data_IF_033583268220
#
_entry.id   IF_033583268220
#
_cell.length_a   1.000
_cell.length_b   1.000
_cell.length_c   1.000
_cell.angle_alpha   90.00
_cell.angle_beta   90.00
_cell.angle_gamma   90.00
#
_symmetry.space_group_name_H-M   'P 1'
#
loop_
_entity.id
_entity.type
_entity.pdbx_description
1 polymer ?
#
# COMPACT_ATOMS: atom_id res chain seq x y z
N UNK A 1 36.58 -9.94 -40.14
CA UNK A 1 36.13 -11.51 -38.74
C UNK A 1 34.91 -10.93 -38.29
N UNK A 2 33.86 -11.37 -38.61
CA UNK A 2 32.13 -10.52 -38.56
C UNK A 2 31.55 -11.02 -36.92
N UNK A 3 31.30 -10.00 -36.58
CA UNK A 3 31.24 -10.49 -35.07
C UNK A 3 28.98 -10.66 -35.43
N UNK A 4 28.84 -11.91 -35.29
CA UNK A 4 28.11 -12.70 -35.31
C UNK A 4 26.53 -12.05 -33.69
N UNK A 5 26.15 -10.48 -33.50
CA UNK A 5 25.52 -10.07 -32.62
C UNK A 5 23.97 -10.74 -32.70
N UNK A 6 23.92 -12.22 -32.42
CA UNK A 6 22.59 -12.56 -32.36
C UNK A 6 21.66 -11.51 -32.14
N UNK A 7 20.44 -11.01 -32.89
CA UNK A 7 19.47 -10.41 -32.85
C UNK A 7 18.45 -11.52 -32.48
N UNK A 8 18.25 -11.44 -30.75
CA UNK A 8 17.17 -12.02 -30.35
C UNK A 8 16.04 -11.40 -31.05
N UNK A 9 14.83 -11.28 -31.64
CA UNK A 9 13.90 -11.06 -32.13
C UNK A 9 13.20 -10.99 -30.36
N UNK A 10 13.32 -10.05 -29.39
CA UNK A 10 11.97 -9.73 -28.21
C UNK A 10 10.67 -9.14 -29.06
N UNK A 11 10.07 -10.40 -29.43
CA UNK A 11 8.62 -10.23 -29.31
C UNK A 11 7.89 -10.02 -27.90
N UNK A 12 7.67 -8.49 -28.52
CA UNK A 12 7.22 -7.59 -27.76
C UNK A 12 5.62 -8.10 -26.72
N UNK A 13 5.68 -8.14 -25.61
CA UNK A 13 4.87 -8.62 -25.04
C UNK A 13 3.51 -7.95 -25.28
N UNK A 14 2.90 -9.13 -25.29
CA UNK A 14 1.09 -8.59 -25.59
C UNK A 14 0.71 -8.23 -24.00
N UNK A 15 0.84 -7.03 -23.85
CA UNK A 15 -0.04 -6.64 -22.81
C UNK A 15 -1.37 -7.12 -22.46
N UNK A 16 -1.97 -7.17 -23.54
CA UNK A 16 -3.54 -8.09 -23.18
C UNK A 16 -3.95 -9.25 -22.68
N UNK A 17 -2.72 -9.88 -22.57
CA UNK A 17 -2.77 -10.98 -22.38
C UNK A 17 -2.45 -11.32 -20.72
N UNK A 18 -2.24 -10.11 -19.86
CA UNK A 18 -1.72 -10.46 -18.18
C UNK A 18 -3.44 -9.55 -17.78
N UNK A 19 -3.85 -10.59 -16.92
CA UNK A 19 -4.81 -9.98 -16.20
C UNK A 19 -4.69 -9.72 -14.98
N UNK A 20 -4.80 -8.90 -14.25
CA UNK A 20 -4.39 -8.31 -12.86
C UNK A 20 -5.43 -8.32 -11.75
N UNK A 21 -4.81 -8.62 -10.81
CA UNK A 21 -5.72 -8.77 -9.55
C UNK A 21 -5.25 -8.47 -7.92
N UNK A 22 -5.98 -7.55 -7.92
CA UNK A 22 -5.08 -6.60 -6.30
C UNK A 22 -5.96 -7.03 -5.32
N UNK A 23 -5.35 -7.56 -4.22
CA UNK A 23 -5.75 -8.31 -2.81
C UNK A 23 -5.97 -7.04 -1.91
N UNK A 24 -7.43 -6.35 -1.90
CA UNK A 24 -8.12 -5.14 -1.08
C UNK A 24 -8.75 -5.99 0.22
N UNK A 25 -8.89 -6.82 0.88
CA UNK A 25 -9.93 -7.85 1.52
C UNK A 25 -9.15 -7.67 3.42
N UNK A 26 -8.15 -7.33 3.22
CA UNK A 26 -8.04 -7.79 4.95
C UNK A 26 -8.82 -7.08 5.86
N UNK A 27 -8.94 -7.25 7.20
CA UNK A 27 -9.49 -6.64 7.76
C UNK A 27 -8.34 -5.53 8.70
N UNK A 28 -7.05 -5.33 8.67
CA UNK A 28 -6.25 -4.38 8.46
C UNK A 28 -5.82 -4.04 10.29
N UNK A 29 -6.19 -4.86 10.72
CA UNK A 29 -6.39 -4.57 12.44
C UNK A 29 -5.01 -4.17 12.81
N UNK A 30 -3.51 -4.50 12.72
CA UNK A 30 -2.32 -3.44 12.62
C UNK A 30 -2.28 -1.82 12.25
N UNK A 31 -3.10 -2.20 11.49
CA UNK A 31 -3.52 -0.44 11.38
C UNK A 31 -4.02 0.51 11.75
N UNK A 32 -5.16 -0.09 12.90
CA UNK A 32 -6.10 0.49 13.45
C UNK A 32 -5.51 0.93 14.21
N UNK A 33 -6.24 2.93 14.22
CA UNK A 33 -7.52 3.09 14.02
C UNK A 33 -8.08 3.57 12.71
N UNK A 34 -6.92 3.37 12.02
CA UNK A 34 -6.85 4.24 10.55
C UNK A 34 -7.87 3.08 9.89
N UNK A 35 -7.69 2.25 10.22
CA UNK A 35 -8.89 1.39 9.26
C UNK A 35 -10.17 0.82 10.14
N UNK A 36 -10.73 1.47 10.92
CA UNK A 36 -11.81 1.55 11.92
C UNK A 36 -13.18 1.82 10.97
N UNK A 37 -13.22 2.52 9.63
CA UNK A 37 -13.78 3.01 8.94
C UNK A 37 -13.88 3.12 7.39
N UNK A 38 -12.67 2.53 7.10
CA UNK A 38 -12.08 1.96 6.14
C UNK A 38 -11.34 0.91 5.36
N UNK A 39 -11.65 -0.21 4.61
CA UNK A 39 -10.14 -0.87 3.67
C UNK A 39 -8.67 -0.53 3.98
N UNK A 40 -7.93 -1.37 4.23
CA UNK A 40 -6.22 -0.87 4.39
C UNK A 40 -6.06 -0.29 3.39
N UNK A 41 -6.24 -0.46 1.79
CA UNK A 41 -5.79 0.01 0.33
C UNK A 41 -6.62 1.14 0.71
N UNK A 42 -7.51 1.56 1.71
CA UNK A 42 -8.05 3.18 0.96
C UNK A 42 -7.78 4.19 1.76
N UNK A 43 -7.11 3.61 2.70
CA UNK A 43 -6.19 4.66 3.97
C UNK A 43 -5.12 5.67 3.14
N UNK A 44 -5.70 7.16 3.24
CA UNK A 44 -4.94 7.89 2.37
C UNK A 44 -3.47 8.20 3.00
N UNK A 45 -2.53 8.23 2.03
CA UNK A 45 -1.36 8.56 1.84
C UNK A 45 -0.30 9.28 1.57
N UNK A 46 1.00 10.01 1.67
CA UNK A 46 1.41 10.79 1.13
C UNK A 46 0.34 12.38 0.67
N UNK A 47 -0.24 12.58 1.48
CA UNK A 47 -0.99 13.76 1.19
C UNK A 47 -2.75 13.58 0.39
N UNK A 48 -2.93 13.17 -0.59
CA UNK A 48 -3.71 12.78 -1.50
C UNK A 48 -3.98 12.05 -2.35
N UNK A 49 -2.87 10.81 -1.95
CA UNK A 49 -3.35 9.42 -2.48
C UNK A 49 -3.93 7.97 -1.75
N UNK A 50 -4.23 6.98 -1.85
CA UNK A 50 -3.65 5.91 -1.39
C UNK A 50 -3.38 4.87 -1.58
N UNK A 51 -3.32 4.30 -0.72
CA UNK A 51 -2.41 2.63 -0.73
C UNK A 51 -2.62 2.14 -1.61
N UNK A 52 -3.88 1.75 -2.60
CA UNK A 52 -4.05 1.08 -3.29
C UNK A 52 -3.48 2.04 -4.80
N UNK A 53 -3.27 3.16 -4.88
CA UNK A 53 -2.77 4.04 -5.83
C UNK A 53 -1.53 3.05 -6.68
N UNK A 54 -0.93 2.99 -6.09
CA UNK A 54 0.51 2.20 -5.90
C UNK A 54 0.34 0.68 -6.39
N UNK A 55 -0.18 -0.48 -6.46
CA UNK A 55 0.00 -1.51 -6.99
C UNK A 55 -0.96 -1.66 -8.49
N UNK A 56 -1.94 -0.25 -8.90
CA UNK A 56 -2.96 -0.11 -9.75
C UNK A 56 -2.48 1.09 -10.75
N UNK A 57 -1.10 1.68 -10.29
CA UNK A 57 -0.42 2.52 -11.14
C UNK A 57 0.69 1.52 -11.73
N UNK A 58 1.23 0.57 -11.01
CA UNK A 58 2.58 -0.15 -11.28
C UNK A 58 1.83 -0.86 -12.51
N UNK A 59 0.56 -1.46 -12.53
CA UNK A 59 0.16 -1.95 -13.39
C UNK A 59 -0.29 -1.38 -14.67
N UNK A 60 -1.06 0.15 -14.60
CA UNK A 60 -1.09 0.91 -16.04
C UNK A 60 0.55 1.35 -16.46
N UNK A 61 1.53 1.71 -15.35
CA UNK A 61 2.72 2.27 -16.09
C UNK A 61 2.97 1.05 -16.85
N UNK A 62 3.30 -0.16 -16.33
CA UNK A 62 3.80 -2.01 -16.99
C UNK A 62 2.82 -2.11 -18.31
N UNK A 63 1.68 -1.10 -18.90
CA UNK A 63 0.84 -1.40 -19.86
C UNK A 63 -0.21 -2.61 -19.98
N UNK A 64 -0.31 -2.40 -18.46
CA UNK A 64 -1.88 -3.64 -18.06
C UNK A 64 -2.56 -3.25 -17.61
N UNK A 65 -3.90 -3.52 -18.06
CA UNK A 65 -5.05 -2.31 -17.71
C UNK A 65 -6.05 -2.99 -17.60
N UNK A 66 -6.63 -4.25 -17.83
CA UNK A 66 -7.46 -5.50 -16.83
C UNK A 66 -6.72 -5.52 -15.74
N UNK A 67 -7.61 -4.80 -14.88
CA UNK A 67 -7.31 -5.12 -12.87
C UNK A 67 -8.22 -5.20 -12.74
N UNK A 68 -8.92 -6.27 -11.32
CA UNK A 68 -9.57 -6.22 -10.83
C UNK A 68 -9.01 -6.16 -9.01
N UNK A 69 -10.02 -5.27 -8.08
CA UNK A 69 -9.43 -5.44 -6.64
C UNK A 69 -10.79 -5.86 -6.04
N UNK A 70 -10.04 -7.28 -5.38
CA UNK A 70 -10.88 -7.92 -4.50
C UNK A 70 -10.86 -7.19 -3.04
N UNK A 71 -12.25 -6.80 -2.27
CA UNK A 71 -12.37 -6.43 -1.25
C UNK A 71 -13.91 -7.28 -0.42
N UNK A 72 -13.55 -6.65 0.36
CA UNK A 72 -14.10 -7.68 1.96
C UNK A 72 -14.85 -6.14 2.64
N UNK A 73 -13.97 -5.40 3.67
CA UNK A 73 -14.16 -5.14 4.79
C UNK A 73 -14.09 -3.57 4.41
N UNK A 74 -14.98 -2.64 4.92
CA UNK A 74 -15.52 -1.68 5.43
C UNK A 74 -15.06 -1.02 3.28
N UNK A 75 -15.26 -1.61 2.50
CA UNK A 75 -15.11 -1.43 1.10
C UNK A 75 -15.98 -0.12 0.53
N UNK A 76 -16.42 0.50 0.72
CA UNK A 76 -17.32 2.04 0.34
C UNK A 76 -16.40 2.65 0.01
N UNK A 77 -15.73 3.52 0.91
CA UNK A 77 -14.53 4.02 0.51
C UNK A 77 -13.60 3.93 -0.42
N UNK A 78 -13.13 2.51 -0.49
CA UNK A 78 -12.82 2.21 -1.72
C UNK A 78 -12.91 1.90 -2.96
N UNK A 79 -14.40 1.88 -3.19
CA UNK A 79 -15.38 1.46 -4.12
C UNK A 79 -15.12 2.92 -5.01
N UNK A 80 -15.84 4.09 -4.01
CA UNK A 80 -15.66 5.35 -4.05
C UNK A 80 -14.49 6.06 -5.00
N UNK A 81 -13.43 5.67 -4.07
CA UNK A 81 -12.00 6.21 -4.92
C UNK A 81 -11.52 5.61 -6.45
N UNK A 82 -11.64 4.37 -6.66
CA UNK A 82 -11.44 3.67 -7.65
C UNK A 82 -12.72 4.05 -8.41
N UNK A 83 -13.56 3.76 -8.53
CA UNK A 83 -14.75 4.31 -9.35
C UNK A 83 -14.50 5.91 -9.89
N UNK A 84 -13.93 6.59 -9.14
CA UNK A 84 -13.99 8.06 -9.59
C UNK A 84 -12.06 8.16 -9.82
N UNK A 85 -11.74 7.49 -9.90
CA UNK A 85 -9.89 8.08 -10.14
C UNK A 85 -9.87 7.08 -11.53
N UNK A 86 -10.02 5.82 -11.59
CA UNK A 86 -9.71 5.27 -12.74
C UNK A 86 -10.38 4.72 -13.89
N UNK A 87 -10.47 5.33 -15.12
CA UNK A 87 -11.34 5.39 -16.07
C UNK A 87 -10.48 5.35 -17.79
N UNK A 88 -11.07 4.53 -18.11
CA UNK A 88 -10.78 3.89 -19.50
C UNK A 88 -11.38 4.77 -20.33
N UNK A 89 -11.75 4.32 -21.98
CA UNK A 89 -12.00 5.28 -22.92
C UNK A 89 -13.38 3.93 -23.08
N UNK A 90 -14.34 4.29 -23.27
CA UNK A 90 -15.46 2.82 -23.74
C UNK A 90 -14.99 1.87 -25.27
N UNK A 91 -13.71 2.13 -25.87
CA UNK A 91 -13.07 1.81 -26.99
C UNK A 91 -12.49 1.06 -26.22
N UNK A 92 -11.72 1.54 -25.86
CA UNK A 92 -10.46 0.14 -24.59
C UNK A 92 -11.10 -0.71 -24.15
N UNK A 93 -10.32 -1.68 -23.89
CA UNK A 93 -11.04 -3.32 -23.56
C UNK A 93 -10.09 -3.22 -21.87
N UNK A 94 -9.58 -2.30 -21.56
CA UNK A 94 -9.19 -1.65 -19.88
C UNK A 94 -10.04 -1.41 -19.26
N UNK A 95 -10.15 -1.94 -17.63
CA UNK A 95 -11.40 -1.45 -17.27
C UNK A 95 -10.30 -1.50 -15.53
N UNK A 96 -10.47 -1.17 -14.10
CA UNK A 96 -10.42 -1.11 -13.13
C UNK A 96 -12.08 -1.35 -12.09
N UNK A 97 -12.03 -2.73 -11.74
CA UNK A 97 -13.21 -2.92 -11.75
C UNK A 97 -12.85 -3.64 -10.35
N UNK A 98 -13.98 -3.62 -8.79
CA UNK A 98 -13.95 -3.74 -7.58
C UNK A 98 -14.95 -5.50 -7.82
N UNK A 99 -14.41 -6.40 -7.27
CA UNK A 99 -14.95 -7.43 -7.08
C UNK A 99 -15.44 -7.84 -5.55
N UNK A 100 -16.48 -7.63 -4.84
CA UNK A 100 -16.58 -7.47 -3.57
C UNK A 100 -17.01 -9.26 -3.06
N UNK A 101 -16.64 -9.51 -1.81
CA UNK A 101 -17.23 -10.70 -1.46
C UNK A 101 -18.82 -10.50 -1.64
N UNK A 102 -19.20 -11.84 -2.31
CA UNK A 102 -20.37 -12.47 -2.16
C UNK A 102 -20.91 -12.98 -1.65
N UNK A 103 -22.04 -13.17 -1.21
CA UNK A 103 -22.61 -14.36 -0.64
C UNK A 103 -23.59 -14.72 -1.72
N UNK A 104 -23.70 -16.42 -1.76
CA UNK A 104 -24.39 -17.17 -3.13
C UNK A 104 -25.53 -17.63 -2.48
N UNK A 105 -26.29 -18.60 -3.10
CA UNK A 105 -27.07 -19.53 -2.51
C UNK A 105 -26.41 -20.60 -2.47
N UNK A 106 -24.89 -20.83 -3.12
CA UNK A 106 -24.11 -21.96 -3.04
C UNK A 106 -23.06 -21.72 -2.04
N UNK A 107 -22.71 -20.61 -1.14
CA UNK A 107 -21.82 -20.16 -0.51
C UNK A 107 -22.24 -19.08 0.44
N UNK A 108 -22.39 -18.90 1.69
CA UNK A 108 -23.23 -17.98 2.56
C UNK A 108 -21.29 -17.50 2.99
N UNK A 109 -19.89 -17.93 2.45
CA UNK A 109 -19.06 -17.67 3.77
C UNK A 109 -18.30 -16.33 3.08
N UNK A 110 -17.72 -15.71 3.60
CA UNK A 110 -16.59 -14.88 3.64
C UNK A 110 -15.80 -15.08 3.13
N UNK A 111 -14.39 -14.65 2.57
CA UNK A 111 -13.33 -14.87 2.23
C UNK A 111 -12.40 -15.18 3.37
N UNK A 112 -12.20 -16.49 3.58
CA UNK A 112 -11.56 -16.90 4.52
C UNK A 112 -9.68 -16.73 4.32
N UNK A 113 -9.27 -16.17 2.85
CA UNK A 113 -8.00 -16.22 2.71
C UNK A 113 -7.63 -15.61 1.67
N UNK A 114 -6.40 -15.42 1.54
CA UNK A 114 -6.04 -14.59 0.06
C UNK A 114 -6.38 -15.73 -1.33
N UNK A 115 -6.13 -16.84 -0.79
CA UNK A 115 -6.47 -17.80 -2.12
C UNK A 115 -7.99 -18.25 -2.36
N UNK A 116 -8.61 -18.10 -1.25
CA UNK A 116 -9.92 -18.20 -1.07
C UNK A 116 -10.29 -16.83 -2.08
N UNK A 117 -10.25 -15.95 -1.78
CA UNK A 117 -10.72 -14.80 -2.05
C UNK A 117 -10.63 -14.48 -3.88
N UNK A 118 -9.41 -15.42 -4.32
CA UNK A 118 -8.66 -15.43 -5.33
C UNK A 118 -9.72 -16.64 -6.27
N UNK A 119 -9.99 -17.87 -5.68
CA UNK A 119 -10.80 -18.95 -6.27
C UNK A 119 -12.26 -18.47 -6.14
N UNK A 120 -13.19 -18.03 -5.22
CA UNK A 120 -14.07 -17.65 -5.22
C UNK A 120 -14.48 -16.80 -6.55
N UNK A 121 -13.48 -15.85 -6.81
CA UNK A 121 -13.76 -14.90 -8.43
C UNK A 121 -13.18 -15.87 -9.69
N UNK A 122 -12.89 -16.92 -9.19
CA UNK A 122 -12.13 -17.62 -10.53
C UNK A 122 -13.03 -17.48 -11.73
N UNK A 123 -14.35 -17.39 -11.68
CA UNK A 123 -15.35 -17.52 -12.28
C UNK A 123 -15.16 -16.29 -13.40
N UNK A 124 -15.24 -15.01 -12.51
CA UNK A 124 -15.06 -14.00 -13.70
C UNK A 124 -13.79 -13.73 -14.32
N UNK A 125 -12.72 -14.02 -13.79
CA UNK A 125 -11.30 -13.94 -14.54
C UNK A 125 -11.55 -15.39 -15.57
N UNK A 126 -12.04 -16.08 -15.46
CA UNK A 126 -11.88 -17.13 -16.46
C UNK A 126 -12.95 -16.75 -17.58
N UNK A 127 -13.74 -15.98 -17.56
CA UNK A 127 -14.45 -14.94 -18.87
C UNK A 127 -13.41 -14.30 -19.75
N UNK A 128 -12.75 -13.69 -19.01
CA UNK A 128 -11.46 -13.46 -20.15
C UNK A 128 -10.81 -14.22 -20.75
N UNK A 129 -10.31 -14.07 -21.68
CA UNK A 129 -9.35 -14.44 -22.54
C UNK A 129 -7.23 -13.47 -21.84
N UNK A 130 -7.11 -14.65 -21.26
CA UNK A 130 -5.91 -14.16 -20.88
C UNK A 130 -5.00 -15.61 -20.44
N UNK A 131 -3.31 -15.11 -21.00
CA UNK A 131 -2.08 -16.06 -20.39
C UNK A 131 -2.23 -16.06 -18.97
N UNK A 132 -1.51 -14.80 -18.69
CA UNK A 132 -0.75 -14.72 -17.40
C UNK A 132 -2.14 -13.97 -16.04
N UNK A 133 -2.19 -14.50 -14.89
CA UNK A 133 -2.58 -14.32 -14.16
C UNK A 133 -1.38 -13.54 -12.71
N UNK A 134 -1.93 -11.86 -12.72
CA UNK A 134 -1.19 -10.97 -12.36
C UNK A 134 -1.66 -10.86 -10.75
N UNK A 135 -1.27 -11.62 -9.66
CA UNK A 135 -1.81 -11.63 -7.94
C UNK A 135 -0.75 -10.37 -7.31
N UNK A 136 -1.78 -9.39 -6.67
CA UNK A 136 -0.82 -8.20 -5.98
C UNK A 136 -1.12 -8.04 -4.74
N UNK A 137 -0.82 -7.33 -3.50
CA UNK A 137 -0.91 -7.31 -2.61
C UNK A 137 -1.47 -5.66 -2.78
N UNK A 138 -2.33 -4.97 -1.97
CA UNK A 138 -3.41 -3.89 -2.40
C UNK A 138 -2.60 -2.72 -1.48
N UNK A 139 -1.32 -3.39 -0.26
CA UNK A 139 -1.08 -2.71 1.20
C UNK A 139 0.51 -1.72 1.07
N UNK A 140 1.07 -2.26 0.05
CA UNK A 140 2.47 -2.29 -0.46
C UNK A 140 2.95 -0.72 -0.87
N UNK A 141 4.25 -0.31 -0.44
CA UNK A 141 4.71 0.68 -1.58
C UNK A 141 6.03 0.25 -2.33
N UNK A 142 5.71 0.14 -3.79
CA UNK A 142 6.98 0.10 -4.14
C UNK A 142 6.88 0.70 -5.79
N UNK A 143 7.56 0.24 -6.36
CA UNK A 143 8.09 0.86 -8.21
C UNK A 143 8.14 -0.15 -9.25
N UNK A 144 7.36 -1.31 -9.68
CA UNK A 144 7.62 -2.43 -10.16
C UNK A 144 7.20 -2.29 -11.55
N UNK A 145 8.10 -2.41 -12.77
CA UNK A 145 7.74 -2.88 -14.29
C UNK A 145 7.24 -4.39 -14.44
N UNK A 146 5.80 -4.40 -14.16
CA UNK A 146 5.81 -6.25 -14.31
C UNK A 146 5.82 -6.63 -15.64
N UNK A 147 6.50 -6.07 -16.43
CA UNK A 147 7.08 -6.45 -17.75
C UNK A 147 8.12 -7.64 -17.62
N UNK A 148 8.86 -6.88 -16.98
CA UNK A 148 9.91 -7.96 -16.38
C UNK A 148 9.89 -9.12 -15.80
N UNK A 149 8.63 -8.98 -14.93
CA UNK A 149 8.70 -10.04 -14.31
C UNK A 149 7.98 -11.22 -15.24
N UNK A 150 7.02 -10.52 -15.75
CA UNK A 150 6.64 -11.78 -17.42
C UNK A 150 7.44 -11.95 -18.24
N UNK A 151 7.85 -11.51 -18.46
CA UNK A 151 9.09 -12.26 -19.63
C UNK A 151 10.36 -12.97 -18.90
N UNK A 152 10.39 -12.67 -17.66
CA UNK A 152 11.34 -13.66 -17.01
C UNK A 152 10.50 -14.90 -16.27
N UNK A 153 9.61 -15.03 -16.19
CA UNK A 153 8.27 -16.15 -16.17
C UNK A 153 8.33 -16.86 -17.80
N UNK A 154 8.44 -16.21 -18.36
CA UNK A 154 8.55 -16.88 -20.05
C UNK A 154 9.58 -17.32 -20.26
N UNK A 155 11.03 -17.09 -20.08
CA UNK A 155 11.96 -17.25 -20.29
C UNK A 155 12.50 -18.87 -19.37
N UNK A 156 11.97 -18.65 -18.18
CA UNK A 156 12.63 -19.85 -17.36
C UNK A 156 11.76 -20.52 -17.45
N UNK A 157 10.34 -19.93 -18.46
CA UNK A 157 9.43 -21.51 -18.29
C UNK A 157 8.37 -22.07 -17.11
N UNK A 158 8.67 -20.75 -16.15
CA UNK A 158 8.13 -21.02 -15.23
C UNK A 158 6.68 -21.57 -15.30
N UNK A 159 5.82 -22.02 -14.24
CA UNK A 159 4.61 -22.47 -14.03
C UNK A 159 3.71 -21.46 -13.37
N UNK A 160 4.35 -20.66 -12.17
CA UNK A 160 4.38 -19.57 -10.79
C UNK A 160 5.79 -18.81 -10.97
N UNK A 161 5.82 -17.10 -10.86
CA UNK A 161 7.00 -16.76 -10.39
C UNK A 161 6.09 -15.90 -9.61
N UNK A 162 7.32 -15.60 -8.22
CA UNK A 162 7.22 -15.03 -7.47
C UNK A 162 7.98 -13.84 -6.94
N UNK A 163 7.58 -12.70 -6.86
CA UNK A 163 8.15 -11.66 -6.79
C UNK A 163 8.96 -11.74 -4.99
N UNK A 164 10.22 -11.78 -5.34
CA UNK A 164 11.00 -11.57 -4.18
C UNK A 164 12.38 -10.44 -3.99
N UNK A 165 12.89 -10.06 -2.47
CA UNK A 165 13.37 -9.04 -2.66
C UNK A 165 14.65 -9.10 -1.21
N UNK A 166 15.90 -8.78 -1.62
CA UNK A 166 16.51 -9.47 -0.51
C UNK A 166 16.03 -8.65 0.92
N UNK A 167 16.30 -8.83 1.87
CA UNK A 167 15.70 -8.50 3.56
C UNK A 167 17.01 -9.22 4.24
N UNK A 168 17.07 -8.08 5.17
CA UNK A 168 18.25 -8.54 6.54
C UNK A 168 17.74 -9.31 7.31
N UNK A 169 18.53 -10.42 8.28
CA UNK A 169 17.84 -10.99 9.50
C UNK A 169 17.06 -10.26 9.98
N UNK A 170 17.29 -9.10 10.45
CA UNK A 170 15.68 -8.95 10.98
C UNK A 170 14.50 -8.50 10.92
N UNK A 171 14.65 -8.54 9.41
CA UNK A 171 12.99 -8.43 8.79
C UNK A 171 12.56 -10.24 8.38
N UNK A 172 13.10 -10.91 8.23
CA UNK A 172 13.33 -12.10 7.91
C UNK A 172 11.85 -12.99 8.92
N UNK A 173 12.08 -12.43 9.89
CA UNK A 173 10.92 -13.19 10.77
C UNK A 173 9.46 -12.65 10.88
N UNK A 174 9.38 -11.81 9.90
CA UNK A 174 7.91 -10.84 9.68
C UNK A 174 7.23 -11.42 8.42
N UNK A 175 7.94 -11.96 7.74
CA UNK A 175 7.69 -12.30 6.23
C UNK A 175 8.02 -13.61 5.78
N UNK A 176 7.16 -14.20 4.74
CA UNK A 176 7.51 -15.69 3.74
C UNK A 176 9.21 -15.28 3.58
N UNK A 177 9.79 -16.69 4.00
CA UNK A 177 11.22 -16.46 3.11
C UNK A 177 11.30 -17.74 2.43
N UNK A 178 12.07 -17.22 1.17
CA UNK A 178 12.21 -18.40 -0.21
C UNK A 178 13.50 -18.96 0.44
N UNK A 179 14.28 -19.96 -0.22
CA UNK A 179 15.42 -20.94 -0.45
C UNK A 179 15.14 -20.67 -2.11
N UNK A 180 16.25 -20.62 -3.05
CA UNK A 180 16.13 -20.37 -4.16
C UNK A 180 17.21 -21.70 -4.33
N UNK A 181 17.12 -22.53 -5.78
CA UNK A 181 18.35 -23.04 -6.41
C UNK A 181 18.77 -21.94 -7.34
N UNK A 182 20.16 -22.58 -7.81
CA UNK A 182 21.37 -21.41 -8.84
C UNK A 182 21.08 -21.08 -10.25
N UNK A 183 19.15 -22.03 -10.41
CA UNK A 183 18.99 -21.51 -11.66
C UNK A 183 17.65 -20.65 -10.95
N UNK A 184 17.09 -20.26 -10.02
CA UNK A 184 16.57 -19.51 -9.34
C UNK A 184 15.07 -20.03 -9.36
N UNK A 185 15.08 -21.39 -9.41
CA UNK A 185 13.83 -22.24 -9.02
C UNK A 185 13.76 -22.07 -7.75
N UNK A 186 12.64 -21.83 -6.46
CA UNK A 186 12.07 -21.83 -5.34
C UNK A 186 12.14 -23.07 -5.04
N UNK A 187 12.96 -23.86 -3.95
CA UNK A 187 13.27 -25.17 -3.68
C UNK A 187 12.52 -25.12 -2.12
N UNK A 188 12.06 -24.50 -1.37
CA UNK A 188 11.69 -24.14 -0.42
C UNK A 188 10.68 -23.05 -0.03
N UNK A 189 10.03 -22.83 0.82
CA UNK A 189 9.13 -21.56 1.45
C UNK A 189 8.90 -21.93 2.83
N UNK A 190 9.09 -20.65 3.40
CA UNK A 190 8.90 -20.47 5.08
C UNK A 190 7.98 -19.47 5.67
N UNK A 191 6.59 -19.49 5.78
CA UNK A 191 5.99 -18.23 6.42
C UNK A 191 6.00 -18.17 7.56
N UNK A 192 7.26 -16.79 7.96
CA UNK A 192 7.43 -16.32 9.23
C UNK A 192 8.40 -17.07 9.97
N UNK A 193 9.34 -17.67 9.55
CA UNK A 193 10.24 -18.44 10.25
C UNK A 193 10.84 -17.71 11.72
N UNK A 194 9.97 -18.19 12.81
CA UNK A 194 10.92 -17.64 14.29
C UNK A 194 12.03 -18.34 14.68
N UNK A 195 12.24 -19.44 14.36
CA UNK A 195 13.60 -20.21 14.93
C UNK A 195 14.68 -19.77 13.75
N UNK A 196 16.01 -19.61 14.70
CA UNK A 196 17.03 -19.10 14.56
C UNK A 196 17.98 -20.13 13.56
N UNK A 197 17.44 -21.21 13.67
CA UNK A 197 18.33 -22.51 12.92
C UNK A 197 17.33 -22.82 11.65
N UNK A 198 15.94 -22.39 11.43
CA UNK A 198 15.33 -22.44 10.41
C UNK A 198 15.81 -21.02 9.29
N UNK A 199 15.85 -20.01 10.27
CA UNK A 199 16.28 -19.30 9.89
C UNK A 199 18.03 -19.18 8.62
N UNK A 200 18.88 -19.66 9.08
CA UNK A 200 20.38 -20.15 9.11
C UNK A 200 20.17 -20.87 7.95
N UNK A 201 19.10 -21.85 7.53
CA UNK A 201 18.67 -22.71 6.59
C UNK A 201 18.41 -22.44 5.04
N UNK A 202 17.84 -21.17 5.84
CA UNK A 202 17.11 -20.23 4.05
C UNK A 202 18.22 -19.07 4.01
N UNK A 203 19.56 -18.57 4.68
CA UNK A 203 20.18 -18.17 4.38
C UNK A 203 20.99 -17.73 2.64
N UNK A 204 20.89 -16.77 1.99
CA UNK A 204 21.65 -16.64 0.74
C UNK A 204 22.77 -16.60 0.35
N UNK A 205 23.61 -17.75 -0.23
CA UNK A 205 24.63 -17.82 -0.29
C UNK A 205 25.55 -16.63 -0.88
N UNK A 206 26.14 -16.14 -0.11
CA UNK A 206 26.56 -14.96 -0.07
C UNK A 206 27.65 -14.47 -1.59
N UNK A 207 27.94 -15.84 -1.86
CA UNK A 207 29.07 -15.82 -3.42
C UNK A 207 27.91 -16.21 -4.53
N UNK A 208 27.09 -15.61 -4.28
CA UNK A 208 25.47 -15.69 -5.54
C UNK A 208 25.28 -14.04 -5.21
N UNK A 209 25.35 -13.07 -4.28
CA UNK A 209 25.35 -11.54 -4.47
C UNK A 209 25.67 -11.40 -5.61
N UNK A 210 26.84 -11.85 -6.49
CA UNK A 210 27.38 -10.44 -7.60
C UNK A 210 26.30 -10.96 -8.58
N UNK A 211 26.16 -12.28 -8.79
CA UNK A 211 25.05 -12.98 -9.65
C UNK A 211 23.81 -12.28 -9.52
N UNK A 212 23.15 -12.20 -8.67
CA UNK A 212 22.01 -11.79 -8.68
C UNK A 212 21.60 -10.33 -8.49
N UNK A 213 23.14 -9.23 -8.51
CA UNK A 213 23.38 -8.21 -8.63
C UNK A 213 22.70 -7.76 -7.08
N UNK A 214 23.01 -8.18 -5.72
CA UNK A 214 22.15 -7.78 -4.66
C UNK A 214 23.64 -7.45 -3.86
N UNK A 215 23.45 -5.68 -4.11
CA UNK A 215 24.60 -4.89 -2.78
C UNK A 215 24.04 -5.49 -1.51
N UNK A 216 25.04 -5.21 -0.72
CA UNK A 216 26.00 -5.12 0.80
C UNK A 216 26.34 -6.82 1.04
N UNK A 217 26.87 -6.73 1.86
CA UNK A 217 28.08 -7.66 3.09
C UNK A 217 26.98 -8.59 3.60
N UNK A 218 26.23 -7.94 3.98
CA UNK A 218 25.36 -8.31 5.26
C UNK A 218 24.52 -9.93 5.09
N UNK A 219 24.43 -10.79 6.14
CA UNK A 219 23.52 -11.78 5.60
C UNK A 219 22.23 -11.50 5.25
N UNK A 220 21.69 -11.87 3.94
CA UNK A 220 20.90 -11.82 3.27
C UNK A 220 19.72 -13.16 3.24
N UNK A 221 18.30 -12.55 2.86
CA UNK A 221 17.28 -13.44 3.18
C UNK A 221 16.72 -13.25 1.64
N UNK A 222 15.57 -13.71 0.73
CA UNK A 222 14.95 -13.67 0.14
C UNK A 222 13.14 -13.81 0.45
N UNK A 223 12.81 -12.31 0.73
CA UNK A 223 11.33 -12.56 1.44
C UNK A 223 10.31 -12.34 -0.02
N UNK A 224 9.12 -12.65 0.11
CA UNK A 224 8.07 -12.62 -1.14
C UNK A 224 7.21 -11.57 -0.59
N UNK A 225 7.55 -10.87 -1.57
CA UNK A 225 6.37 -9.35 -1.94
C UNK A 225 5.26 -9.88 -1.70
N UNK A 226 4.68 -11.18 -1.91
CA UNK A 226 3.46 -11.07 -1.90
C UNK A 226 2.83 -10.58 -3.65
N UNK A 227 3.51 -10.74 -4.28
CA UNK A 227 3.27 -11.17 -5.82
C UNK A 227 3.85 -12.05 -6.76
N UNK A 228 2.38 -12.79 -7.33
CA UNK A 228 2.47 -13.90 -7.95
C UNK A 228 2.09 -13.46 -9.42
N UNK A 229 3.03 -14.39 -10.04
CA UNK A 229 2.30 -14.70 -11.80
C UNK A 229 1.74 -16.34 -11.97
N UNK A 230 0.82 -16.78 -12.24
CA UNK A 230 0.71 -18.05 -13.01
C UNK A 230 -0.03 -17.67 -14.03
N UNK A 231 0.83 -18.91 -14.29
CA UNK A 231 -0.10 -19.40 -15.85
C UNK A 231 -1.83 -19.73 -16.05
N UNK A 232 -2.44 -19.29 -16.83
CA UNK A 232 -4.03 -19.52 -16.51
C UNK A 232 -4.48 -20.80 -15.93
N UNK A 233 -3.87 -22.19 -16.68
CA UNK A 233 -4.34 -22.93 -16.51
C UNK A 233 -3.84 -23.92 -15.25
N UNK A 234 -2.16 -23.28 -14.63
CA UNK A 234 -1.59 -23.35 -13.54
C UNK A 234 -2.52 -22.79 -12.26
N UNK A 235 -3.11 -21.80 -12.32
CA UNK A 235 -3.45 -21.42 -11.37
C UNK A 235 -5.23 -21.69 -10.86
N UNK A 236 -5.85 -22.51 -12.11
CA UNK A 236 -6.88 -23.06 -11.90
C UNK A 236 -6.80 -24.20 -11.59
N UNK A 237 -5.52 -25.34 -11.89
CA UNK A 237 -5.12 -26.30 -11.17
C UNK A 237 -5.53 -26.14 -9.67
N UNK A 238 -4.34 -24.89 -9.27
CA UNK A 238 -3.83 -24.96 -8.15
C UNK A 238 -5.04 -24.40 -7.21
N UNK A 239 -5.94 -23.74 -7.35
CA UNK A 239 -6.82 -23.52 -6.77
C UNK A 239 -8.47 -24.39 -7.11
N UNK A 240 -8.01 -25.52 -6.95
CA UNK A 240 -9.02 -26.42 -7.43
C UNK A 240 -9.09 -27.32 -6.15
N UNK A 241 -9.28 -26.92 -4.90
CA UNK A 241 -9.36 -27.16 -3.84
C UNK A 241 -9.55 -26.11 -2.82
N UNK A 242 -9.67 -26.76 -1.23
CA UNK A 242 -10.50 -25.69 -0.17
C UNK A 242 -8.81 -25.08 0.34
N UNK A 243 -8.14 -25.16 0.46
CA UNK A 243 -6.79 -24.43 0.71
C UNK A 243 -7.06 -22.99 0.82
N UNK A 244 -7.16 -21.71 1.64
CA UNK A 244 -7.84 -20.61 1.75
C UNK A 244 -6.26 -19.59 2.20
N UNK A 245 -5.59 -20.18 2.01
CA UNK A 245 -3.91 -18.66 1.71
C UNK A 245 -2.75 -19.18 1.44
N UNK A 246 -2.18 -18.03 0.07
CA UNK A 246 -1.39 -18.21 -1.08
C UNK A 246 0.41 -18.89 -0.01
N UNK A 247 0.52 -17.97 0.69
CA UNK A 247 1.72 -18.13 1.56
C UNK A 247 1.57 -19.67 2.44
N UNK A 248 0.87 -19.74 3.16
CA UNK A 248 0.50 -21.00 4.12
C UNK A 248 0.27 -22.35 3.36
N UNK A 249 -0.25 -22.40 2.28
CA UNK A 249 -0.78 -23.40 1.71
C UNK A 249 -0.59 -23.78 -0.04
N UNK A 250 -0.93 -22.71 -0.24
CA UNK A 250 -0.59 -22.94 -2.39
C UNK A 250 0.82 -22.76 -2.73
N UNK A 251 1.28 -22.00 -2.59
CA UNK A 251 3.31 -21.93 -3.14
C UNK A 251 4.00 -22.95 -2.16
N UNK A 252 4.00 -23.50 -0.75
CA UNK A 252 4.29 -24.62 -0.91
C UNK A 252 4.15 -26.03 -1.86
N UNK A 253 2.80 -26.32 -1.57
CA UNK A 253 2.32 -27.30 -2.79
C UNK A 253 2.65 -26.88 -3.83
N UNK A 254 2.82 -26.00 -4.41
CA UNK A 254 2.99 -25.34 -5.84
C UNK A 254 4.53 -26.02 -6.55
N UNK A 255 5.57 -25.66 -5.22
CA UNK A 255 6.53 -26.24 -5.22
C UNK A 255 6.78 -27.34 -5.43
N UNK A 256 6.60 -28.03 -4.96
CA UNK A 256 6.34 -29.99 -5.13
C UNK A 256 5.87 -30.28 -6.25
N UNK A 257 5.52 -29.56 -7.27
CA UNK A 257 4.64 -30.23 -8.18
C UNK A 257 4.50 -28.78 -9.68
N UNK A 258 5.17 -28.14 -9.42
CA UNK A 258 5.12 -26.78 -10.54
C UNK A 258 6.37 -25.99 -10.66
N UNK A 259 7.06 -25.93 -11.84
CA UNK A 259 8.06 -24.97 -11.91
C UNK A 259 7.81 -23.49 -11.20
N UNK A 260 8.23 -23.77 -9.98
CA UNK A 260 7.99 -21.82 -9.36
C UNK A 260 9.08 -21.17 -9.28
N UNK A 261 9.19 -19.99 -9.92
CA UNK A 261 10.67 -19.17 -10.28
C UNK A 261 11.03 -18.31 -9.45
N UNK A 262 12.08 -17.48 -9.06
CA UNK A 262 12.02 -16.56 -8.17
C UNK A 262 11.83 -14.96 -8.91
N UNK A 263 11.42 -13.93 -9.61
CA UNK A 263 11.70 -12.91 -10.16
C UNK A 263 12.54 -11.96 -8.75
N UNK A 264 13.62 -11.64 -8.90
CA UNK A 264 14.14 -10.89 -7.64
C UNK A 264 14.34 -9.20 -8.05
N UNK A 265 13.48 -8.63 -7.08
CA UNK A 265 13.18 -7.19 -7.10
C UNK A 265 14.45 -6.48 -6.48
N UNK A 266 14.82 -5.59 -6.99
CA UNK A 266 16.02 -4.81 -6.41
C UNK A 266 15.64 -3.07 -6.74
N UNK A 267 14.56 -2.63 -5.95
CA UNK A 267 13.96 -1.50 -5.91
C UNK A 267 13.64 -1.43 -4.18
N UNK A 268 13.06 -0.09 -3.81
CA UNK A 268 12.41 0.00 -2.64
C UNK A 268 11.24 -0.44 -2.44
N UNK A 269 10.47 -1.47 -1.29
CA UNK A 269 9.98 -1.88 -1.33
C UNK A 269 9.22 -1.62 0.61
N UNK A 270 7.82 -1.68 0.61
CA UNK A 270 7.66 -1.51 2.22
C UNK A 270 6.18 -1.88 2.53
N UNK A 271 6.31 -2.88 3.14
CA UNK A 271 4.62 -2.96 3.48
C UNK A 271 3.77 -2.32 4.64
N UNK A 272 3.14 -1.52 4.64
CA UNK A 272 2.57 -0.52 5.17
C UNK A 272 1.51 -1.17 6.25
N UNK A 273 2.07 -2.13 7.03
CA UNK A 273 1.41 -2.96 7.43
C UNK A 273 0.81 -2.39 9.00
N UNK A 274 1.82 -1.72 9.70
CA UNK A 274 1.72 -1.00 11.03
C UNK A 274 1.33 -0.01 11.27
N UNK A 275 0.90 1.17 12.16
CA UNK A 275 0.97 2.46 12.60
C UNK A 275 2.31 2.84 12.00
N UNK A 276 3.44 2.31 12.78
CA UNK A 276 4.60 2.82 12.76
C UNK A 276 5.20 3.05 11.19
N UNK A 277 5.19 1.65 10.83
CA UNK A 277 5.44 1.60 8.96
C UNK A 277 4.64 2.50 8.48
N UNK A 278 3.59 3.18 8.69
CA UNK A 278 2.62 4.02 7.32
C UNK A 278 3.16 5.53 8.33
N UNK A 279 3.38 5.18 9.31
CA UNK A 279 4.00 6.92 9.95
C UNK A 279 5.12 7.25 9.20
N UNK A 280 6.26 6.22 9.70
CA UNK A 280 7.56 6.96 9.30
C UNK A 280 7.83 6.51 7.36
N UNK A 281 6.95 5.48 6.89
CA UNK A 281 7.09 6.19 5.38
C UNK A 281 6.17 7.38 4.86
N UNK A 282 5.58 7.71 5.70
CA UNK A 282 4.62 9.27 4.95
C UNK A 282 5.62 10.27 5.36
N UNK A 283 5.83 10.32 6.45
CA UNK A 283 7.06 11.05 6.71
C UNK A 283 8.41 11.28 6.06
N UNK A 284 8.95 10.03 5.34
CA UNK A 284 9.79 10.00 4.48
C UNK A 284 9.76 10.92 3.33
N UNK A 285 8.50 10.70 3.03
CA UNK A 285 7.83 11.47 1.68
C UNK A 285 8.16 13.49 1.35
N UNK A 286 8.52 13.30 2.68
CA UNK A 286 8.84 15.17 2.93
C UNK A 286 10.39 15.01 2.95
N UNK A 287 10.97 14.37 3.13
CA UNK A 287 12.59 14.27 3.03
C UNK A 287 13.14 14.83 1.65
N UNK A 288 14.20 15.43 1.35
CA UNK A 288 15.05 15.70 0.17
C UNK A 288 15.17 14.76 -0.47
N UNK A 289 15.10 13.55 -0.82
CA UNK A 289 15.03 12.52 -1.65
C UNK A 289 14.69 11.35 -0.81
N UNK A 290 13.48 11.04 -1.04
CA UNK A 290 12.08 10.32 -0.32
C UNK A 290 13.04 8.98 -0.86
N UNK A 291 12.96 7.77 -0.13
CA UNK A 291 13.14 6.52 -0.76
C UNK A 291 12.47 5.76 -1.69
N UNK A 292 10.93 6.07 -1.67
CA UNK A 292 9.76 6.24 -2.84
C UNK A 292 9.41 7.56 -2.74
N UNK A 293 9.85 7.78 -4.27
CA UNK A 293 9.81 9.54 -4.56
C UNK A 293 8.37 9.42 -6.06
N UNK A 294 7.32 10.41 -5.45
CA UNK A 294 6.07 10.14 -5.95
C UNK A 294 6.30 11.28 -7.26
N UNK A 295 7.64 12.32 -7.00
CA UNK A 295 7.63 13.19 -8.38
C UNK A 295 8.57 12.61 -9.52
N UNK A 296 8.86 10.91 -9.56
CA UNK A 296 9.32 10.55 -10.80
C UNK A 296 8.66 9.98 -11.67
N UNK A 297 8.53 11.21 -12.84
CA UNK A 297 7.45 11.22 -14.60
C UNK A 297 7.50 10.10 -15.07
N UNK A 298 8.60 9.32 -14.75
CA UNK A 298 8.66 7.76 -16.02
C UNK A 298 7.27 7.11 -15.69
N UNK A 299 6.88 6.92 -14.58
CA UNK A 299 6.58 5.80 -13.90
C UNK A 299 5.08 6.17 -12.52
N UNK A 300 5.04 7.70 -13.16
CA UNK A 300 3.85 8.55 -11.81
C UNK A 300 3.04 7.17 -11.54
N UNK A 301 2.52 7.77 -10.11
CA UNK A 301 1.88 7.05 -9.20
C UNK A 301 0.01 7.77 -9.78
N UNK A 302 -0.53 7.11 -10.20
CA UNK A 302 -2.22 7.67 -10.95
C UNK A 302 -3.01 7.77 -9.59
N UNK A 303 -4.06 9.07 -9.32
CA UNK A 303 -5.16 8.97 -8.05
C UNK A 303 -6.44 9.85 -8.63
N UNK A 304 -7.15 9.69 -8.10
CA UNK A 304 -8.41 10.51 -8.26
C UNK A 304 -7.83 12.01 -8.77
N UNK A 305 -8.45 12.59 -9.69
CA UNK A 305 -7.98 14.25 -10.01
C UNK A 305 -9.41 14.67 -8.91
N UNK A 306 -8.58 15.58 -8.51
CA UNK A 306 -9.43 16.79 -7.78
C UNK A 306 -9.41 18.42 -8.10
N UNK A 307 -10.52 18.86 -8.57
CA UNK A 307 -10.30 20.33 -9.18
C UNK A 307 -10.42 21.21 -7.78
N UNK A 308 -8.92 21.18 -7.34
CA UNK A 308 -8.73 21.82 -6.07
C UNK A 308 -7.97 23.04 -6.20
N UNK A 309 -8.10 24.75 -5.76
CA UNK A 309 -7.17 25.54 -5.69
C UNK A 309 -5.97 25.56 -5.38
N UNK A 310 -5.30 26.02 -5.68
CA UNK A 310 -4.05 25.93 -5.03
C UNK A 310 -3.66 26.00 -3.64
N UNK A 311 -2.72 25.78 -2.71
CA UNK A 311 -2.68 26.12 -1.14
C UNK A 311 -2.22 27.08 -1.01
N UNK A 312 -3.18 28.11 0.21
CA UNK A 312 -3.24 29.28 0.55
C UNK A 312 -1.83 29.46 1.88
N UNK A 313 -0.81 30.07 1.23
CA UNK A 313 -0.08 30.13 3.29
C UNK A 313 0.18 31.12 3.30
N UNK A 314 -0.57 31.52 4.31
CA UNK A 314 -0.63 33.23 5.14
C UNK A 314 0.54 33.59 6.10
N UNK A 315 2.17 33.38 5.81
CA UNK A 315 2.83 33.55 6.84
C UNK A 315 4.10 32.22 7.40
N UNK A 316 3.08 31.25 6.98
CA UNK A 316 3.72 30.02 7.59
C UNK A 316 4.82 29.96 7.36
N UNK A 317 5.50 29.34 8.34
CA UNK A 317 7.20 28.88 8.53
C UNK A 317 7.15 27.39 8.05
N UNK A 318 7.62 26.80 6.71
CA UNK A 318 7.48 25.63 6.54
C UNK A 318 8.86 25.05 5.84
N UNK A 319 9.04 23.77 6.92
CA UNK A 319 9.96 23.22 6.64
C UNK A 319 10.09 21.66 6.31
N UNK A 320 10.54 21.05 5.29
CA UNK A 320 10.86 19.78 5.16
C UNK A 320 9.20 18.95 5.34
N UNK A 321 8.47 19.95 4.44
CA UNK A 321 6.49 18.88 4.17
C UNK A 321 6.22 18.78 2.83
N UNK A 322 5.50 17.95 3.01
CA UNK A 322 4.83 18.06 1.75
C UNK A 322 2.92 18.45 2.26
N UNK A 323 2.70 19.55 1.63
CA UNK A 323 1.27 20.10 1.39
C UNK A 323 0.51 19.79 -0.02
N UNK A 324 -0.41 19.18 0.69
CA UNK A 324 -1.80 18.85 -0.42
C UNK A 324 -2.20 20.11 -1.27
N UNK A 325 -3.41 20.05 -2.10
CA UNK A 325 -3.70 21.10 -2.66
C UNK A 325 -5.41 21.53 -2.30
N UNK A 326 -5.48 22.72 -1.99
CA UNK A 326 -6.70 22.84 -0.93
C UNK A 326 -6.57 23.46 0.31
N UNK A 327 -5.45 23.40 0.57
CA UNK A 327 -5.29 23.73 1.92
C UNK A 327 -4.92 25.39 2.14
N UNK A 328 -5.41 25.67 3.44
CA UNK A 328 -5.24 26.96 4.01
C UNK A 328 -4.41 26.67 5.60
N UNK A 329 -3.38 26.87 4.91
CA UNK A 329 -2.10 27.29 6.56
C UNK A 329 -1.87 28.97 6.82
N UNK A 330 -2.25 29.22 7.96
CA UNK A 330 -2.44 30.47 8.33
C UNK A 330 -1.03 30.52 9.50
N UNK A 331 -0.10 32.04 9.90
CA UNK A 331 0.94 31.85 10.30
C UNK A 331 1.49 31.12 11.56
N UNK A 332 2.02 30.21 10.91
CA UNK A 332 1.94 28.87 11.66
C UNK A 332 3.88 28.11 11.49
N UNK A 333 4.08 27.19 12.23
CA UNK A 333 5.75 26.50 12.17
C UNK A 333 5.40 25.38 11.90
N UNK A 334 5.48 24.36 10.90
CA UNK A 334 5.29 22.85 10.22
C UNK A 334 7.00 22.67 10.01
N UNK A 335 6.90 21.24 10.07
CA UNK A 335 8.29 20.94 10.41
C UNK A 335 8.12 19.44 10.13
N UNK A 336 8.98 18.52 8.80
CA UNK A 336 8.71 17.22 8.82
C UNK A 336 7.57 16.62 8.60
N UNK A 337 6.71 17.11 7.81
CA UNK A 337 5.32 16.84 8.01
C UNK A 337 4.68 16.54 7.27
N UNK A 338 3.33 16.07 6.79
CA UNK A 338 2.40 15.27 5.51
C UNK A 338 1.27 16.02 5.51
N UNK A 339 1.01 17.45 4.97
CA UNK A 339 -0.54 17.66 5.11
C UNK A 339 -1.40 17.71 3.78
N UNK A 340 -2.39 16.80 3.78
CA UNK A 340 -3.11 15.99 3.21
C UNK A 340 -4.20 17.20 2.77
N UNK A 341 -5.02 16.99 1.31
CA UNK A 341 -6.11 17.97 1.12
C UNK A 341 -6.98 18.29 1.92
N UNK A 342 -7.32 19.93 1.56
CA UNK A 342 -7.98 20.80 2.01
C UNK A 342 -7.68 20.88 3.73
N UNK A 343 -6.65 20.55 3.97
CA UNK A 343 -6.24 21.19 5.87
C UNK A 343 -5.89 22.62 5.79
N UNK A 344 -6.93 22.48 7.05
CA UNK A 344 -6.77 24.42 6.90
C UNK A 344 -6.44 23.80 8.49
N UNK A 345 -5.04 25.03 8.85
CA UNK A 345 -4.00 25.15 10.30
C UNK A 345 -4.42 26.42 10.47
N UNK A 346 -4.89 26.94 11.76
CA UNK A 346 -4.67 28.01 12.58
C UNK A 346 -3.50 28.52 12.88
N UNK A 347 -3.68 30.23 13.18
CA UNK A 347 -2.38 30.91 13.77
C UNK A 347 -1.99 30.29 14.96
N UNK A 348 -0.74 30.05 14.87
CA UNK A 348 0.18 30.41 15.81
C UNK A 348 0.48 29.09 16.24
N UNK A 349 -0.47 27.56 15.77
CA UNK A 349 0.21 26.80 15.28
C UNK A 349 1.82 26.02 15.24
N UNK A 350 1.89 25.07 15.98
CA UNK A 350 3.48 24.42 15.87
C UNK A 350 3.09 22.80 15.41
N UNK A 351 3.83 22.42 14.58
CA UNK A 351 3.61 21.17 14.13
C UNK A 351 5.14 20.13 13.51
N UNK A 352 5.18 19.30 14.51
CA UNK A 352 6.49 18.71 13.96
C UNK A 352 6.29 17.24 13.89
N UNK A 353 6.39 16.45 12.65
CA UNK A 353 6.24 14.79 12.56
C UNK A 353 4.92 14.48 12.95
N UNK A 354 4.48 15.54 12.02
CA UNK A 354 2.51 14.93 12.05
C UNK A 354 2.45 14.55 10.31
N UNK A 355 1.17 13.52 10.89
CA UNK A 355 0.76 13.15 8.97
C UNK A 355 -0.87 13.08 9.22
N UNK A 356 -0.82 14.60 8.82
CA UNK A 356 -2.12 14.86 8.68
C UNK A 356 -3.24 14.37 7.10
N UNK A 357 -4.21 13.70 7.31
CA UNK A 357 -4.77 13.25 6.17
C UNK A 357 -5.75 13.68 5.67
N UNK A 358 -6.04 15.20 6.19
CA UNK A 358 -6.61 16.16 5.36
C UNK A 358 -8.63 16.25 5.97
N UNK A 359 -9.20 17.07 4.24
CA UNK A 359 -10.05 16.78 4.82
C UNK A 359 -11.15 16.36 3.37
N UNK A 360 -12.69 15.95 3.45
CA UNK A 360 -13.00 15.41 2.50
C UNK A 360 -13.90 16.78 1.73
N UNK A 361 -14.18 17.40 2.33
CA UNK A 361 -15.12 18.62 2.22
C UNK A 361 -14.43 20.17 2.96
N UNK A 362 -14.68 21.27 2.47
CA UNK A 362 -14.62 22.55 3.31
C UNK A 362 -16.16 23.15 3.96
N UNK A 363 -16.03 23.21 4.99
CA UNK A 363 -17.27 23.37 5.89
C UNK A 363 -18.00 25.21 5.12
N UNK A 364 -19.19 24.89 5.14
CA UNK A 364 -20.43 26.15 4.50
C UNK A 364 -20.17 26.74 5.60
N UNK A 365 -20.84 27.94 5.94
CA UNK A 365 -21.01 29.39 6.71
C UNK A 365 -21.98 28.61 7.66
N UNK A 366 -22.87 28.32 7.25
CA UNK A 366 -23.81 27.51 7.69
C UNK A 366 -23.52 25.97 9.06
N UNK A 367 -23.21 25.53 8.15
CA UNK A 367 -22.41 24.39 9.09
C UNK A 367 -21.30 24.85 10.20
N UNK A 368 -20.39 25.78 9.96
CA UNK A 368 -19.88 26.29 11.22
C UNK A 368 -20.76 27.22 11.97
N UNK A 369 -21.89 28.35 11.57
CA UNK A 369 -22.50 28.64 12.73
C UNK A 369 -22.98 27.69 13.38
N UNK A 370 -23.39 26.48 12.65
CA UNK A 370 -23.94 25.65 13.70
C UNK A 370 -23.38 24.61 14.30
N UNK A 371 -21.97 24.45 14.20
CA UNK A 371 -21.09 23.45 14.92
C UNK A 371 -20.38 24.30 16.28
N UNK A 372 -20.36 26.12 15.80
CA UNK A 372 -20.06 26.92 17.07
C UNK A 372 -21.33 27.13 17.68
N UNK A 373 -22.41 26.64 17.79
CA UNK A 373 -23.55 27.01 18.40
C UNK A 373 -23.49 25.88 19.59
N UNK A 374 -22.87 24.04 19.19
CA UNK A 374 -22.58 22.97 19.19
C UNK A 374 -21.75 23.31 20.51
N UNK A 375 -20.82 24.25 20.71
CA UNK A 375 -19.46 24.26 21.01
C UNK A 375 -18.34 22.92 20.45
N UNK A 376 -18.54 22.70 19.13
CA UNK A 376 -18.00 21.75 18.11
C UNK A 376 -16.80 22.78 17.48
N UNK A 377 -15.43 22.40 17.40
CA UNK A 377 -14.30 22.99 16.82
C UNK A 377 -14.48 23.03 15.43
N UNK A 378 -14.47 23.54 14.35
CA UNK A 378 -14.23 23.83 13.03
C UNK A 378 -13.29 22.16 12.19
N UNK A 379 -13.52 21.80 11.13
CA UNK A 379 -12.62 20.80 10.41
C UNK A 379 -11.31 21.56 10.36
N UNK A 380 -10.26 21.05 10.51
CA UNK A 380 -9.17 20.77 10.69
C UNK A 380 -8.48 20.68 12.23
N UNK A 381 -7.30 21.97 12.20
CA UNK A 381 -6.38 22.70 13.44
C UNK A 381 -6.72 23.53 13.85
N UNK A 382 -7.63 23.98 15.10
CA UNK A 382 -7.13 25.01 15.55
C UNK A 382 -6.11 26.24 15.87
N UNK A 383 -6.31 27.05 16.69
CA UNK A 383 -5.47 28.33 16.92
C UNK A 383 -4.30 28.30 18.13
N UNK A 384 -2.98 28.51 18.02
CA UNK A 384 -1.79 28.04 18.90
C UNK A 384 -2.33 26.77 19.30
N UNK A 385 -2.13 25.81 19.25
CA UNK A 385 -2.09 24.44 18.99
C UNK A 385 -0.12 24.08 18.70
N UNK A 386 -0.19 22.92 19.65
CA UNK A 386 1.20 22.38 20.00
C UNK A 386 1.29 20.50 19.62
N UNK A 387 1.36 20.23 18.12
CA UNK A 387 1.66 18.50 18.00
C UNK A 387 2.80 18.10 17.05
N UNK A 388 2.76 16.60 18.01
CA UNK A 388 4.16 15.84 18.05
C UNK A 388 3.93 14.71 17.63
N UNK A 389 4.86 13.72 16.75
CA UNK A 389 4.57 12.80 16.64
C UNK A 389 3.12 11.98 16.50
N UNK A 390 2.16 12.82 15.60
CA UNK A 390 0.66 12.38 15.56
C UNK A 390 0.82 12.04 14.19
N UNK A 391 -0.33 11.55 13.94
CA UNK A 391 -1.49 11.13 12.85
C UNK A 391 -2.46 11.55 13.20
N UNK A 392 -3.18 12.33 12.13
CA UNK A 392 -4.46 13.29 11.91
C UNK A 392 -5.28 13.04 11.11
N UNK A 393 -6.08 12.24 11.57
CA UNK A 393 -7.33 11.40 10.53
C UNK A 393 -8.09 12.01 9.95
N UNK A 394 -8.66 11.91 8.95
CA UNK A 394 -9.84 12.88 8.10
C UNK A 394 -10.92 13.43 8.55
N UNK A 395 -10.79 14.63 8.29
CA UNK A 395 -12.48 15.69 9.02
C UNK A 395 -12.33 15.56 10.17
N UNK A 396 -11.02 14.95 11.22
CA UNK A 396 -10.61 15.40 12.40
C UNK A 396 -11.04 17.09 12.98
N UNK A 397 -11.53 17.27 14.15
CA UNK A 397 -11.27 18.66 14.30
C UNK A 397 -10.82 19.34 15.60
N UNK A 398 -9.54 19.67 15.32
CA UNK A 398 -9.14 19.90 16.92
C UNK A 398 -8.87 21.72 17.05
N UNK A 399 -9.45 21.80 18.17
CA UNK A 399 -9.99 22.77 19.28
C UNK A 399 -8.69 23.51 19.09
N UNK A 400 -9.05 24.88 19.62
CA UNK A 400 -7.55 26.20 20.13
C UNK A 400 -6.84 26.00 21.46
N UNK A 401 -5.90 25.69 20.82
CA UNK A 401 -4.87 26.04 22.07
C UNK A 401 -4.78 23.90 22.55
N UNK A 402 -4.84 23.66 21.92
CA UNK A 402 -4.10 21.50 22.10
C UNK A 402 -2.82 21.45 21.86
N UNK A 403 -2.49 20.59 22.76
CA UNK A 403 -1.24 20.03 23.16
C UNK A 403 -1.65 18.68 22.60
N UNK A 404 -1.09 18.16 21.28
CA UNK A 404 -0.28 16.40 20.83
C UNK A 404 0.84 16.29 21.36
N UNK A 405 0.96 15.27 22.10
CA UNK A 405 2.25 14.93 22.27
C UNK A 405 2.23 13.54 22.62
N UNK A 406 3.02 12.21 22.57
CA UNK A 406 3.16 10.79 23.22
C UNK A 406 3.85 10.63 24.53
N UNK A 407 4.78 11.93 24.39
CA UNK A 407 5.73 11.94 25.82
C UNK A 407 5.15 11.89 27.11
N UNK A 408 6.05 11.24 27.94
CA UNK A 408 5.13 10.59 29.40
C UNK A 408 4.11 9.65 29.06
N UNK A 409 3.64 9.15 27.61
CA UNK A 409 2.82 8.36 28.00
C UNK A 409 2.69 6.86 27.31
N UNK A 410 2.00 5.50 27.81
CA UNK A 410 3.02 4.35 27.09
C UNK A 410 2.28 5.03 25.94
N UNK A 411 3.05 3.34 25.26
CA UNK A 411 3.67 3.00 23.63
C UNK A 411 1.82 2.94 22.87
N UNK A 412 0.88 1.92 23.78
CA UNK A 412 -0.23 1.71 23.38
C UNK A 412 -1.43 2.15 24.48
N UNK A 413 -2.34 3.24 24.09
CA UNK A 413 -3.08 3.51 24.90
C UNK A 413 -4.64 3.48 24.19
N UNK A 414 -6.22 3.46 24.27
CA UNK A 414 -7.11 3.28 23.97
C UNK A 414 -7.70 4.29 24.38
N UNK A 415 -8.55 5.18 24.03
CA UNK A 415 -9.06 6.57 24.65
C UNK A 415 -10.30 6.67 23.92
N UNK A 416 -11.03 7.48 24.44
CA UNK A 416 -12.23 7.69 23.50
C UNK A 416 -12.37 9.11 22.70
N UNK A 417 -11.47 9.52 22.53
CA UNK A 417 -10.97 10.59 21.72
C UNK A 417 -9.80 10.38 20.68
N UNK A 418 -8.66 9.57 21.53
CA UNK A 418 -7.23 9.33 20.53
C UNK A 418 -7.44 7.82 20.94
N UNK A 419 -5.61 7.05 20.08
CA UNK A 419 -5.20 5.90 20.35
C UNK A 419 -3.89 6.25 20.69
N UNK A 420 -2.97 5.19 21.17
CA UNK A 420 -1.63 5.75 20.92
C UNK A 420 -1.33 4.14 20.42
N UNK A 421 -0.52 4.48 19.30
CA UNK A 421 0.29 2.80 18.82
C UNK A 421 1.72 2.97 18.29
N UNK A 422 2.75 2.54 19.25
CA UNK A 422 3.51 1.97 18.69
C UNK A 422 4.31 3.53 19.08
N UNK A 423 3.83 4.24 20.06
CA UNK A 423 4.35 5.59 20.68
C UNK A 423 3.77 6.86 19.84
N UNK A 424 3.00 6.20 19.19
CA UNK A 424 2.59 7.94 18.13
C UNK A 424 0.89 8.13 18.26
N UNK A 425 0.52 9.01 18.28
CA UNK A 425 -0.95 9.38 18.55
C UNK A 425 -1.48 9.28 17.30
N UNK A 426 -2.47 8.71 17.58
CA UNK A 426 -3.50 8.95 16.11
C UNK A 426 -4.78 9.03 16.89
N UNK A 427 -5.26 10.07 16.31
CA UNK A 427 -6.38 11.08 16.35
C UNK A 427 -7.44 10.02 15.26
N UNK A 428 -8.59 9.63 15.31
CA UNK A 428 -9.46 9.06 14.48
C UNK A 428 -10.28 10.02 13.39
N UNK A 429 -10.57 9.44 12.36
CA UNK A 429 -11.46 10.02 11.61
C UNK A 429 -12.85 10.42 12.08
N UNK A 430 -12.97 12.51 12.03
CA UNK A 430 -14.32 12.39 12.56
C UNK A 430 -13.96 12.79 13.77
N UNK A 431 -12.89 12.53 14.74
CA UNK A 431 -12.86 12.75 15.98
C UNK A 431 -13.06 14.51 16.52
N UNK A 432 -13.44 15.24 17.33
CA UNK A 432 -14.09 16.47 18.11
C UNK A 432 -12.99 16.55 19.13
N UNK A 433 -11.72 17.10 19.17
CA UNK A 433 -11.01 17.54 20.54
C UNK A 433 -11.24 18.98 20.83
N UNK A 434 -11.76 18.88 21.96
CA UNK A 434 -12.43 20.39 22.30
C UNK A 434 -11.00 21.10 23.12
N UNK A 435 -11.04 22.32 22.78
CA UNK A 435 -10.03 23.57 22.95
C UNK A 435 -9.44 22.98 24.36
N UNK A 436 -8.10 23.62 24.24
CA UNK A 436 -7.54 23.68 25.44
C UNK A 436 -6.86 21.73 26.09
N UNK A 437 -7.75 20.76 25.01
CA UNK A 437 -7.02 19.49 25.55
C UNK A 437 -5.36 19.33 25.38
N UNK A 438 -4.99 18.87 26.48
CA UNK A 438 -3.74 18.06 26.45
C UNK A 438 -3.64 16.64 26.73
N UNK A 439 -3.17 16.35 25.48
CA UNK A 439 -3.24 14.84 25.12
C UNK A 439 -1.16 14.55 24.89
#
# INVERSE_FOLDING_TARGET
MSSNTSRITRQSLNTSNVLCVIMGGGQGTRLFPLTKDRAKPAVPFAGKYRIVDVPISNCINSGFRRIYVLTQFNSTSLHRHISQSYKFDQFSSGFVEILAAQQTFADTSWYEGTADAVRKNLIHFLDHDFEYLLILSGDQLYRMDFRRMIAEHRETGADVSIATIPVPRKEAAALGILQIAEDRRIIRFVEKPKDPAVQDSLRLPSNWYPKLEIEGSDECFLASMGIYVFNREVVRKLLDNDLTDFGKHIIPRSIETHRVCSHIYQGYWEDIGTIRAFFESNLDMAAELPKFNFFDMSAPIFSRPRFLPGSKLNGAQIDHAVISDGCIINPSKISNSIIGLRMIVGAGTQMNRVVALGCDYFESKESIAEHERAGKPRVGIGTNCKIENAIIDKNARIGNNVTISPVGKPENVDHPLYFIRDGIVVIPKGASIPDGTVI
#
